data_IF_208613122373
#
_entry.id   IF_208613122373
#
_cell.length_a   1.000
_cell.length_b   1.000
_cell.length_c   1.000
_cell.angle_alpha   90.00
_cell.angle_beta   90.00
_cell.angle_gamma   90.00
#
_symmetry.space_group_name_H-M   'P 1'
#
loop_
_entity.id
_entity.type
_entity.pdbx_description
1 polymer ?
#
# COMPACT_ATOMS: atom_id res chain seq x y z
N UNK A 1 -7.62 2.29 9.91
CA UNK A 1 -7.63 1.84 8.50
C UNK A 1 -6.40 2.40 7.83
N UNK A 2 -5.99 4.02 7.66
CA UNK A 2 -4.97 4.73 7.04
C UNK A 2 -3.61 4.44 7.50
N UNK A 3 -3.36 4.00 8.60
CA UNK A 3 -2.37 3.62 9.45
C UNK A 3 -1.89 2.10 9.02
N UNK A 4 -2.88 1.40 9.06
CA UNK A 4 -2.72 -0.03 8.84
C UNK A 4 -2.55 -0.36 7.28
N UNK A 5 -3.22 0.32 6.38
CA UNK A 5 -2.85 0.05 4.73
C UNK A 5 -1.53 0.67 4.31
N UNK A 6 -1.18 1.97 5.07
CA UNK A 6 0.01 2.48 5.17
C UNK A 6 1.38 1.21 5.87
N UNK A 7 1.03 0.68 6.70
CA UNK A 7 1.99 -0.40 7.01
C UNK A 7 1.96 -1.31 6.37
N UNK A 8 1.07 -1.93 5.43
CA UNK A 8 0.81 -2.96 4.59
C UNK A 8 1.65 -2.67 3.43
N UNK A 9 1.11 -1.23 2.59
CA UNK A 9 1.88 -0.74 1.59
C UNK A 9 3.53 -1.09 1.53
N UNK A 10 3.76 -0.91 2.57
CA UNK A 10 5.29 -0.63 3.27
C UNK A 10 5.97 -2.09 3.48
N UNK A 11 5.56 -3.40 3.86
CA UNK A 11 5.50 -4.26 3.81
C UNK A 11 5.52 -5.25 2.86
N UNK A 12 4.58 -4.32 1.57
CA UNK A 12 4.74 -5.15 0.25
C UNK A 12 5.95 -4.40 -0.54
N UNK A 13 6.52 -3.41 -0.26
CA UNK A 13 7.74 -2.63 -0.78
C UNK A 13 8.92 -3.06 -0.64
N UNK A 14 8.93 -3.68 0.80
CA UNK A 14 9.90 -4.72 1.26
C UNK A 14 10.09 -5.92 0.94
N UNK A 15 9.01 -6.56 0.53
CA UNK A 15 9.08 -7.71 -0.25
C UNK A 15 9.16 -7.54 -1.49
N UNK A 16 8.93 -6.49 -2.13
CA UNK A 16 9.19 -6.21 -3.59
C UNK A 16 10.75 -6.00 -3.85
N UNK A 17 11.28 -4.63 -3.44
CA UNK A 17 12.61 -3.99 -3.33
C UNK A 17 13.57 -4.87 -2.46
N UNK A 18 13.00 -5.73 -1.40
CA UNK A 18 14.72 -6.00 -0.56
C UNK A 18 14.58 -7.60 -1.40
N UNK A 19 13.33 -8.42 -0.64
CA UNK A 19 13.10 -10.07 -0.88
C UNK A 19 13.37 -10.26 -2.30
N UNK A 20 12.45 -9.99 -3.14
CA UNK A 20 11.97 -10.38 -3.91
C UNK A 20 12.97 -10.11 -5.06
N UNK A 21 13.90 -8.98 -5.04
CA UNK A 21 14.80 -8.23 -5.34
C UNK A 21 16.39 -9.22 -5.61
N UNK A 22 16.47 -9.23 -4.16
CA UNK A 22 18.07 -9.71 -4.03
C UNK A 22 17.79 -11.37 -4.06
N UNK A 23 16.51 -11.84 -3.69
CA UNK A 23 16.21 -13.19 -4.44
C UNK A 23 16.78 -13.65 -5.80
N UNK A 24 16.32 -12.89 -6.95
CA UNK A 24 16.41 -12.75 -8.07
C UNK A 24 18.00 -12.39 -8.90
N UNK A 25 18.32 -11.34 -7.81
CA UNK A 25 20.22 -10.47 -7.90
C UNK A 25 21.03 -11.56 -7.29
N UNK A 26 20.83 -11.36 -6.19
CA UNK A 26 22.11 -11.83 -5.43
C UNK A 26 22.14 -13.31 -4.89
N UNK A 27 20.90 -13.91 -5.22
CA UNK A 27 20.96 -15.16 -4.99
C UNK A 27 20.50 -16.36 -5.93
N UNK A 28 20.49 -15.38 -7.38
CA UNK A 28 20.18 -15.87 -8.49
C UNK A 28 18.92 -17.05 -8.15
N UNK A 29 17.95 -17.36 -7.65
CA UNK A 29 16.80 -17.85 -7.75
C UNK A 29 16.07 -18.05 -8.68
N UNK A 30 15.06 -19.06 -9.24
CA UNK A 30 14.94 -19.46 -10.54
C UNK A 30 13.45 -18.41 -10.36
N UNK A 31 13.39 -17.90 -11.30
CA UNK A 31 12.19 -16.49 -11.23
C UNK A 31 10.59 -17.38 -10.69
N UNK A 32 10.56 -18.50 -11.61
CA UNK A 32 9.52 -19.67 -10.80
C UNK A 32 8.91 -19.59 -9.59
N UNK A 33 10.10 -19.69 -8.56
CA UNK A 33 9.86 -19.94 -7.17
C UNK A 33 9.91 -18.71 -6.56
N UNK A 34 10.43 -17.85 -7.17
CA UNK A 34 10.02 -16.46 -6.39
C UNK A 34 8.90 -16.08 -7.04
N UNK A 35 8.49 -16.09 -7.93
CA UNK A 35 6.90 -16.09 -8.20
C UNK A 35 5.61 -16.53 -6.80
N UNK A 36 6.28 -18.01 -6.71
CA UNK A 36 5.55 -18.88 -6.57
C UNK A 36 5.43 -18.24 -4.98
N UNK A 37 6.68 -18.00 -3.98
CA UNK A 37 6.90 -17.35 -2.79
C UNK A 37 5.93 -15.89 -2.78
N UNK A 38 6.10 -15.08 -3.76
CA UNK A 38 5.17 -13.76 -3.61
C UNK A 38 4.30 -13.75 -5.13
N UNK A 39 3.07 -14.58 -4.74
CA UNK A 39 2.08 -14.56 -6.59
C UNK A 39 1.72 -12.84 -6.30
N UNK A 40 1.71 -12.53 -7.47
CA UNK A 40 0.74 -11.52 -7.69
C UNK A 40 1.48 -10.07 -6.76
N UNK A 41 2.76 -10.27 -6.18
CA UNK A 41 3.33 -9.05 -5.45
C UNK A 41 3.02 -7.80 -6.04
N UNK A 42 3.15 -7.57 -7.25
CA UNK A 42 3.58 -6.44 -8.18
C UNK A 42 1.75 -6.05 -8.61
N UNK A 43 0.16 -6.54 -8.29
CA UNK A 43 -0.59 -6.14 -8.47
C UNK A 43 -1.46 -6.00 -7.15
N UNK A 44 -1.09 -6.68 -5.91
CA UNK A 44 -0.93 -6.10 -4.82
C UNK A 44 -0.61 -4.85 -4.34
N UNK A 45 0.58 -4.21 -4.82
CA UNK A 45 1.34 -2.85 -4.46
C UNK A 45 0.39 -2.04 -5.50
N UNK A 46 0.19 -2.46 -5.97
CA UNK A 46 -0.62 -1.05 -7.62
C UNK A 46 -2.30 -1.03 -6.56
N UNK A 47 -2.58 -2.04 -6.35
CA UNK A 47 -4.11 -1.86 -5.57
C UNK A 47 -3.95 -1.26 -4.58
N UNK A 48 -2.94 -1.23 -3.15
CA UNK A 48 -3.02 -0.96 -1.82
C UNK A 48 -2.36 0.20 -1.72
N UNK A 49 -1.03 1.02 -2.81
CA UNK A 49 -1.29 1.79 -3.30
C UNK A 49 -2.10 3.09 -3.83
N UNK A 50 -3.25 2.45 -4.39
CA UNK A 50 -3.88 3.51 -5.21
C UNK A 50 -4.67 3.41 -3.70
N UNK A 51 -5.34 2.32 -3.06
CA UNK A 51 -6.54 2.75 -2.04
C UNK A 51 -6.12 3.77 -0.86
N UNK A 52 -4.41 3.44 -0.76
CA UNK A 52 -3.67 4.31 0.40
C UNK A 52 -4.17 5.99 -0.26
N UNK A 53 -3.49 6.03 -1.64
CA UNK A 53 -3.37 7.19 -1.89
C UNK A 53 -4.96 7.94 -1.84
N UNK A 54 -6.14 7.11 -2.00
CA UNK A 54 -7.44 7.42 -1.62
C UNK A 54 -8.07 7.99 -0.45
N UNK A 55 -7.44 7.13 0.12
CA UNK A 55 -7.26 7.54 1.91
C UNK A 55 -6.70 8.70 2.42
N UNK A 56 -5.63 8.74 1.90
CA UNK A 56 -4.54 10.22 2.12
C UNK A 56 -5.11 11.83 1.43
N UNK A 57 -5.65 11.29 0.69
CA UNK A 57 -6.91 12.52 -0.04
C UNK A 57 -8.49 12.48 0.50
N UNK A 58 -8.69 11.69 1.07
CA UNK A 58 -9.70 12.08 2.20
C UNK A 58 -9.46 12.69 3.14
N UNK A 59 -8.51 12.07 3.71
CA UNK A 59 -7.78 12.86 4.93
C UNK A 59 -7.54 14.55 5.10
N UNK A 60 -7.06 14.57 3.73
CA UNK A 60 -6.43 15.83 3.39
C UNK A 60 -7.17 17.07 3.04
N UNK A 61 -8.59 16.52 2.49
CA UNK A 61 -9.89 17.09 2.36
C UNK A 61 -10.61 17.16 3.23
N UNK A 62 -10.67 16.13 4.46
CA UNK A 62 -11.32 16.46 5.91
C UNK A 62 -10.68 17.43 7.12
N UNK A 63 -9.59 17.84 6.66
CA UNK A 63 -8.67 19.07 7.53
C UNK A 63 -9.64 19.98 7.79
N UNK A 64 -9.70 20.37 9.80
CA UNK A 64 -10.25 21.69 9.98
C UNK A 64 -9.86 22.98 9.60
N UNK A 65 -10.73 23.85 8.93
CA UNK A 65 -10.16 25.15 9.14
C UNK A 65 -8.82 25.67 9.87
N UNK A 66 -7.61 26.38 9.34
CA UNK A 66 -6.80 26.60 9.76
C UNK A 66 -5.90 25.53 10.55
N UNK A 67 -6.32 24.26 10.28
CA UNK A 67 -5.65 23.29 11.29
C UNK A 67 -4.67 22.16 9.81
N UNK A 68 -3.28 22.35 10.18
CA UNK A 68 -2.46 21.03 9.46
C UNK A 68 -1.98 19.78 9.73
N UNK A 69 -3.11 19.46 10.74
CA UNK A 69 -2.87 18.21 11.50
C UNK A 69 -4.30 17.01 12.14
N UNK A 70 -5.24 18.34 12.12
CA UNK A 70 -6.69 17.91 12.65
C UNK A 70 -7.87 18.16 11.64
N UNK A 71 -8.53 16.48 11.46
CA UNK A 71 -9.19 15.99 10.66
C UNK A 71 -10.42 15.38 11.21
N UNK A 72 -11.62 15.50 10.68
CA UNK A 72 -12.52 14.73 11.10
C UNK A 72 -12.95 14.28 9.23
N UNK A 73 -12.81 12.66 9.25
CA UNK A 73 -13.50 11.89 8.16
C UNK A 73 -14.92 11.74 8.71
N UNK A 74 -16.14 12.35 8.24
CA UNK A 74 -17.29 12.49 8.08
C UNK A 74 -18.17 10.76 7.41
N UNK A 75 -17.36 10.38 6.25
CA UNK A 75 -17.69 9.16 5.28
C UNK A 75 -16.13 8.90 4.84
N UNK A 76 -16.58 7.27 4.55
CA UNK A 76 -14.90 6.61 4.12
C UNK A 76 -15.82 5.23 3.47
N UNK A 77 -16.82 5.14 3.66
CA UNK A 77 -17.72 3.96 3.70
C UNK A 77 -17.96 3.63 1.48
N UNK A 78 -17.83 5.28 0.52
CA UNK A 78 -17.64 5.18 -0.75
C UNK A 78 -15.91 4.60 -1.10
N UNK A 79 -15.00 4.37 -0.57
CA UNK A 79 -13.36 4.46 -0.80
C UNK A 79 -13.60 2.67 -0.33
N UNK A 80 -14.30 2.23 1.02
CA UNK A 80 -14.16 0.86 0.70
C UNK A 80 -15.22 -0.27 0.17
N UNK A 81 -15.78 0.35 -0.40
CA UNK A 81 -17.02 -0.28 -1.26
C UNK A 81 -16.24 -0.69 -2.71
N UNK A 82 -15.29 0.38 -3.52
CA UNK A 82 -14.78 0.57 -4.10
C UNK A 82 -13.47 -0.06 -4.85
N UNK A 83 -12.95 -0.91 -3.59
CA UNK A 83 -11.36 -1.57 -3.13
C UNK A 83 -11.58 -2.90 -4.16
#
# INVERSE_FOLDING_TARGET
LIQTELHHVRTLRIMDGVFRRGMLEDVQLEPGVVHALFPCLERLLTIHTHFLTQLLTRRAQSLQPDSTNNFTITQISDLLIQQ
#
